data_IF_756016824226
#
_entry.id   IF_756016824226
#
_cell.length_a   1.000
_cell.length_b   1.000
_cell.length_c   1.000
_cell.angle_alpha   90.00
_cell.angle_beta   90.00
_cell.angle_gamma   90.00
#
_symmetry.space_group_name_H-M   'P 1'
#
loop_
_entity.id
_entity.type
_entity.pdbx_description
1 polymer ?
#
# COMPACT_ATOMS: atom_id res chain seq x y z
N UNK A 1 27.58 -19.68 39.36
CA UNK A 1 26.91 -19.50 37.83
C UNK A 1 25.76 -18.99 37.84
N UNK A 2 25.85 -17.67 37.57
CA UNK A 2 24.64 -16.63 38.04
C UNK A 2 23.38 -16.91 36.41
N UNK A 3 22.35 -17.30 36.90
CA UNK A 3 21.32 -17.34 35.53
C UNK A 3 21.49 -15.96 35.11
N UNK A 4 20.71 -15.82 33.79
CA UNK A 4 20.56 -14.32 33.45
C UNK A 4 19.37 -14.06 33.73
N UNK A 5 19.00 -12.96 34.21
CA UNK A 5 17.59 -12.45 34.15
C UNK A 5 16.51 -12.85 32.98
N UNK A 6 15.35 -13.75 33.67
CA UNK A 6 14.17 -13.75 32.59
C UNK A 6 14.02 -12.05 32.37
N UNK A 7 13.99 -11.67 30.80
CA UNK A 7 13.63 -10.54 30.16
C UNK A 7 12.39 -10.73 30.42
N UNK A 8 11.35 -10.02 31.63
CA UNK A 8 10.21 -10.12 31.58
C UNK A 8 10.16 -8.92 30.24
N UNK A 9 9.16 -9.82 29.43
CA UNK A 9 8.13 -9.11 28.77
C UNK A 9 7.74 -6.86 29.08
N UNK A 10 8.93 -6.22 28.88
CA UNK A 10 8.02 -5.07 29.27
C UNK A 10 6.59 -5.15 28.10
N UNK A 11 5.54 -4.45 29.31
CA UNK A 11 4.34 -4.56 29.12
C UNK A 11 4.26 -3.21 28.14
N UNK A 12 5.00 -2.93 27.16
CA UNK A 12 5.11 -1.61 26.08
C UNK A 12 3.03 -1.70 25.68
N UNK A 13 2.58 -1.20 26.80
CA UNK A 13 1.08 -0.83 26.33
C UNK A 13 1.52 0.54 25.53
N UNK A 14 1.28 0.49 24.29
CA UNK A 14 1.39 1.66 23.46
C UNK A 14 0.60 2.57 24.28
N UNK A 15 1.74 3.89 24.25
CA UNK A 15 0.89 4.86 24.89
C UNK A 15 -0.09 5.31 24.23
N UNK A 16 -1.43 4.79 24.99
CA UNK A 16 -2.78 5.62 24.51
C UNK A 16 -2.76 7.05 24.34
N UNK A 17 -2.20 7.81 23.38
CA UNK A 17 -2.33 8.88 23.21
C UNK A 17 -3.62 8.97 22.22
N UNK A 18 -4.84 9.35 22.45
CA UNK A 18 -6.09 9.61 22.10
C UNK A 18 -6.57 9.05 20.69
N UNK A 19 -6.30 7.48 21.00
CA UNK A 19 -5.95 6.54 19.97
C UNK A 19 -7.43 6.98 18.59
N UNK A 20 -8.27 7.24 19.09
CA UNK A 20 -9.19 7.75 18.29
C UNK A 20 -8.79 8.96 17.60
N UNK A 21 -8.12 9.99 18.03
CA UNK A 21 -7.43 11.08 16.77
C UNK A 21 -6.37 10.69 15.85
N UNK A 22 -5.74 10.04 16.14
CA UNK A 22 -4.57 9.28 15.49
C UNK A 22 -4.89 8.07 14.37
N UNK A 23 -6.01 7.29 15.32
CA UNK A 23 -6.64 6.30 13.94
C UNK A 23 -7.90 7.18 12.69
N UNK A 24 -8.01 8.19 13.27
CA UNK A 24 -9.08 9.02 12.98
C UNK A 24 -8.49 9.43 11.35
N UNK A 25 -7.29 10.09 12.03
CA UNK A 25 -6.72 11.03 11.05
C UNK A 25 -5.84 10.12 9.66
N UNK A 26 -5.44 8.71 10.37
CA UNK A 26 -4.44 8.18 9.02
C UNK A 26 -6.19 7.44 8.36
N UNK A 27 -7.09 7.31 8.95
CA UNK A 27 -8.38 6.55 7.56
C UNK A 27 -9.28 7.88 6.81
N UNK A 28 -8.87 9.14 7.59
CA UNK A 28 -9.29 10.20 6.57
C UNK A 28 -8.40 10.49 5.55
N UNK A 29 -7.13 10.32 5.72
CA UNK A 29 -5.91 10.24 4.83
C UNK A 29 -6.11 9.09 3.78
N UNK A 30 -5.99 7.74 4.33
CA UNK A 30 -6.68 6.68 3.46
C UNK A 30 -7.07 6.63 2.84
N UNK A 31 -8.09 7.49 3.07
CA UNK A 31 -9.51 7.21 2.33
C UNK A 31 -9.60 7.83 1.07
N UNK A 32 -8.41 9.44 1.41
CA UNK A 32 -8.24 10.34 0.45
C UNK A 32 -7.58 9.36 -0.79
N UNK A 33 -6.17 9.34 -0.23
CA UNK A 33 -5.20 8.39 -1.10
C UNK A 33 -5.99 7.61 -2.15
N UNK A 34 -7.04 6.91 -1.47
CA UNK A 34 -7.61 5.74 -1.91
C UNK A 34 -8.42 6.64 -3.42
N UNK A 35 -8.92 7.28 -2.76
CA UNK A 35 -9.80 7.97 -3.84
C UNK A 35 -9.46 8.52 -5.30
N UNK A 36 -8.20 9.69 -4.56
CA UNK A 36 -7.03 10.08 -5.79
C UNK A 36 -6.12 9.22 -6.23
N UNK A 37 -6.10 7.71 -5.79
CA UNK A 37 -5.24 7.22 -6.33
C UNK A 37 -5.50 6.11 -7.80
N UNK A 38 -7.50 5.67 -7.56
CA UNK A 38 -8.32 4.99 -8.03
C UNK A 38 -8.30 6.06 -9.30
N UNK A 39 -8.88 7.59 -9.27
CA UNK A 39 -9.04 8.17 -9.84
C UNK A 39 -8.29 8.65 -11.55
N UNK A 40 -7.13 9.16 -10.49
CA UNK A 40 -5.88 9.78 -11.04
C UNK A 40 -5.17 8.55 -12.60
N UNK A 41 -5.13 6.86 -11.43
CA UNK A 41 -4.66 6.27 -12.24
C UNK A 41 -5.77 5.67 -13.45
N UNK A 42 -7.45 5.52 -12.80
CA UNK A 42 -7.71 5.23 -13.97
C UNK A 42 -7.59 6.05 -15.43
N UNK A 43 -7.98 7.47 -14.54
CA UNK A 43 -7.52 8.32 -15.35
C UNK A 43 -6.35 8.59 -16.91
N UNK A 44 -5.50 8.08 -16.67
CA UNK A 44 -4.52 7.45 -17.20
C UNK A 44 -4.53 6.28 -17.85
N UNK A 45 -4.74 5.47 -17.30
CA UNK A 45 -5.29 4.17 -18.17
C UNK A 45 -6.62 4.10 -19.54
N UNK A 46 -7.34 5.52 -18.75
CA UNK A 46 -8.65 5.68 -19.66
C UNK A 46 -7.65 6.45 -21.36
N UNK A 47 -6.73 7.66 -21.08
CA UNK A 47 -6.50 8.47 -22.08
C UNK A 47 -4.83 7.35 -22.81
N UNK A 48 -4.32 6.59 -22.07
CA UNK A 48 -3.44 6.16 -23.14
C UNK A 48 -4.06 4.52 -23.44
N UNK A 49 -5.10 3.47 -23.13
CA UNK A 49 -5.92 3.20 -23.89
C UNK A 49 -6.65 3.75 -24.97
N UNK A 50 -7.17 4.46 -24.83
CA UNK A 50 -8.97 5.05 -25.29
C UNK A 50 -8.52 6.39 -26.52
N UNK A 51 -7.37 6.97 -26.06
CA UNK A 51 -7.48 8.60 -26.75
C UNK A 51 -5.84 8.34 -27.49
N UNK A 52 -5.20 7.90 -26.83
CA UNK A 52 -3.77 8.16 -27.93
C UNK A 52 -3.41 6.74 -28.90
N UNK A 53 -2.68 6.80 -29.97
CA UNK A 53 -2.33 5.84 -30.23
C UNK A 53 -1.35 5.25 -30.26
N UNK A 54 -1.47 3.41 -29.70
CA UNK A 54 -0.69 2.98 -29.13
C UNK A 54 1.08 2.97 -30.05
N UNK A 55 1.73 2.84 -28.80
CA UNK A 55 3.18 3.22 -28.93
C UNK A 55 3.92 2.48 -27.62
N UNK A 56 4.81 1.96 -27.65
CA UNK A 56 5.90 1.33 -26.60
C UNK A 56 5.84 2.42 -25.42
N UNK A 57 5.75 3.95 -25.50
CA UNK A 57 6.04 4.66 -24.06
C UNK A 57 4.49 4.84 -23.78
N UNK A 58 3.01 4.41 -24.21
CA UNK A 58 2.06 4.66 -23.94
C UNK A 58 1.78 3.38 -23.27
N UNK A 59 2.15 1.96 -24.10
CA UNK A 59 2.09 0.80 -23.31
C UNK A 59 2.70 0.61 -21.53
N UNK A 60 4.26 0.98 -21.64
CA UNK A 60 5.00 1.56 -20.38
C UNK A 60 4.36 2.37 -19.72
N UNK A 61 3.53 3.18 -19.98
CA UNK A 61 2.98 3.79 -18.80
C UNK A 61 1.49 3.47 -18.34
N UNK A 62 1.18 2.60 -19.60
CA UNK A 62 -0.33 2.23 -18.93
C UNK A 62 -0.01 0.89 -18.12
N UNK A 63 1.36 0.28 -18.23
CA UNK A 63 1.69 -0.88 -17.08
C UNK A 63 1.77 -0.32 -16.01
N UNK A 64 2.47 0.79 -15.79
CA UNK A 64 2.67 1.59 -14.51
C UNK A 64 1.41 2.16 -13.51
N UNK A 65 0.37 2.61 -14.40
CA UNK A 65 -1.09 2.94 -13.72
C UNK A 65 -1.54 1.39 -13.56
N UNK A 66 -1.01 0.41 -14.22
CA UNK A 66 -2.26 -0.68 -13.77
C UNK A 66 -1.46 -1.03 -12.26
N UNK A 67 -0.19 -1.28 -12.55
CA UNK A 67 0.71 -1.60 -11.11
C UNK A 67 0.52 -0.65 -10.31
N UNK A 68 -0.33 0.84 -10.27
CA UNK A 68 -0.21 1.15 -9.06
C UNK A 68 -1.81 1.25 -8.92
N UNK A 69 -2.65 0.69 -9.66
CA UNK A 69 -4.04 0.17 -9.43
C UNK A 69 -4.02 -0.81 -8.72
N UNK A 70 -3.27 -1.61 -9.06
CA UNK A 70 -3.29 -2.89 -8.12
C UNK A 70 -2.74 -3.28 -7.00
N UNK A 71 -1.85 -1.91 -6.71
CA UNK A 71 -1.34 -1.68 -5.28
C UNK A 71 -2.21 -1.12 -4.51
N UNK A 72 -3.27 0.08 -5.17
CA UNK A 72 -4.19 0.73 -4.26
C UNK A 72 -5.18 0.13 -3.72
N UNK A 73 -5.33 -0.77 -4.55
CA UNK A 73 -7.11 -1.71 -4.63
C UNK A 73 -5.93 -2.99 -3.46
N UNK A 74 -5.44 -3.81 -3.85
CA UNK A 74 -5.14 -4.60 -2.89
C UNK A 74 -4.71 -4.43 -1.16
N UNK A 75 -3.82 -3.11 -0.85
CA UNK A 75 -2.90 -2.79 0.10
C UNK A 75 -4.34 -2.03 1.12
N UNK A 76 -4.86 -1.09 0.19
CA UNK A 76 -5.72 -0.49 1.09
C UNK A 76 -6.88 -1.25 1.38
N UNK A 77 -7.58 -1.72 0.43
CA UNK A 77 -8.75 -2.89 1.00
C UNK A 77 -8.26 -3.82 2.53
N UNK A 78 -6.81 -3.92 2.10
CA UNK A 78 -6.09 -4.57 3.40
C UNK A 78 -6.07 -4.15 4.17
N UNK A 79 -5.65 -2.74 4.19
CA UNK A 79 -5.75 -1.75 5.36
C UNK A 79 -7.10 -1.77 6.27
N UNK A 80 -7.85 -1.42 5.71
CA UNK A 80 -9.38 -1.22 6.02
C UNK A 80 -9.84 -2.09 6.64
N UNK A 81 -9.75 -3.49 6.53
CA UNK A 81 -9.94 -5.00 6.97
C UNK A 81 -9.09 -4.93 8.64
N UNK A 82 -7.58 -4.66 8.47
CA UNK A 82 -6.99 -4.61 9.81
C UNK A 82 -7.44 -3.79 10.49
N UNK A 83 -7.78 -2.50 10.21
CA UNK A 83 -8.54 -1.61 10.73
C UNK A 83 -9.84 -1.26 11.43
N UNK A 84 -10.42 -2.62 10.43
CA UNK A 84 -11.50 -2.65 11.17
C UNK A 84 -11.89 -3.74 12.51
N UNK A 85 -10.83 -4.65 11.83
CA UNK A 85 -10.52 -5.85 13.06
C UNK A 85 -9.42 -6.08 13.35
N UNK A 86 -8.64 -5.02 14.01
CA UNK A 86 -7.45 -5.25 14.73
C UNK A 86 -7.33 -6.42 15.64
N UNK A 87 -8.39 -7.51 16.18
CA UNK A 87 -8.54 -8.58 16.95
C UNK A 87 -8.30 -9.75 16.12
N UNK A 88 -8.47 -9.83 14.43
CA UNK A 88 -8.50 -10.87 14.03
C UNK A 88 -7.27 -11.86 13.99
N UNK A 89 -7.78 -13.04 14.33
CA UNK A 89 -6.21 -14.06 14.21
C UNK A 89 -5.70 -13.80 12.92
N UNK A 90 -5.78 -13.52 11.44
CA UNK A 90 -5.39 -13.47 10.54
C UNK A 90 -4.63 -12.33 10.50
N UNK A 91 -4.82 -11.17 10.88
CA UNK A 91 -3.66 -9.73 11.38
C UNK A 91 -2.56 -10.23 10.66
N UNK A 92 -2.00 -10.63 11.72
CA UNK A 92 -0.02 -11.05 11.61
C UNK A 92 0.29 -11.22 9.46
N UNK A 93 -0.61 -12.32 9.36
CA UNK A 93 -0.67 -13.07 8.23
C UNK A 93 -1.12 -11.99 7.22
N UNK A 94 -1.96 -11.29 7.26
CA UNK A 94 -2.73 -10.03 6.10
C UNK A 94 -1.01 -8.71 6.32
N UNK A 95 -0.90 -8.28 7.17
CA UNK A 95 0.06 -7.30 7.45
C UNK A 95 1.23 -7.87 6.44
N UNK A 96 1.57 -9.00 6.81
CA UNK A 96 3.13 -9.46 6.14
C UNK A 96 2.84 -9.65 4.98
N UNK A 97 1.58 -10.19 3.93
CA UNK A 97 1.38 -10.23 2.81
C UNK A 97 1.17 -9.14 2.24
N UNK A 98 0.32 -7.96 3.02
CA UNK A 98 0.40 -6.35 2.13
C UNK A 98 2.02 -6.20 1.81
N UNK A 99 2.72 -6.06 3.37
CA UNK A 99 4.07 -5.29 3.22
C UNK A 99 4.87 -6.03 2.05
N UNK A 100 4.78 -7.48 1.88
CA UNK A 100 5.43 -8.00 0.57
C UNK A 100 5.00 -7.92 -0.78
N UNK A 101 3.59 -7.88 -0.89
CA UNK A 101 2.92 -7.09 -1.99
C UNK A 101 3.25 -6.05 -2.37
N UNK A 102 3.18 -5.17 -1.33
CA UNK A 102 3.89 -3.34 -1.34
C UNK A 102 4.30 -3.45 -1.98
N UNK A 103 6.03 -4.43 -1.00
CA UNK A 103 7.53 -3.89 -1.45
C UNK A 103 7.67 -4.37 -2.81
N UNK A 104 7.09 -5.55 -3.42
CA UNK A 104 7.00 -6.39 -4.82
C UNK A 104 6.87 -5.14 -5.86
N UNK A 105 5.50 -4.78 -5.66
CA UNK A 105 5.27 -3.89 -6.75
C UNK A 105 5.96 -2.54 -6.52
N UNK A 106 5.99 -2.18 -5.62
CA UNK A 106 7.14 -0.61 -5.85
C UNK A 106 8.67 -1.20 -6.34
N UNK A 107 9.22 -2.00 -6.10
CA UNK A 107 10.07 -2.53 -7.36
C UNK A 107 9.67 -2.75 -8.75
N UNK A 108 8.58 -3.25 -8.76
CA UNK A 108 8.55 -3.45 -10.16
C UNK A 108 7.72 -2.18 -10.98
N UNK A 109 7.38 -0.66 -10.06
CA UNK A 109 7.15 0.46 -10.58
C UNK A 109 8.55 1.15 -10.72
N UNK A 110 9.61 1.27 -10.29
CA UNK A 110 10.53 1.57 -9.93
C UNK A 110 11.31 1.07 -11.27
N UNK A 111 11.11 0.28 -11.68
CA UNK A 111 11.87 -0.75 -12.70
C UNK A 111 11.09 -0.52 -13.58
N UNK A 112 9.91 0.05 -14.04
CA UNK A 112 9.20 0.44 -15.04
C UNK A 112 9.60 1.98 -15.22
N UNK A 113 9.72 2.82 -14.20
CA UNK A 113 10.33 4.20 -14.05
C UNK A 113 11.64 4.16 -14.49
N UNK A 114 12.64 3.43 -14.90
CA UNK A 114 13.84 3.15 -15.25
C UNK A 114 14.12 3.00 -16.69
N UNK A 115 12.67 2.10 -16.79
CA UNK A 115 12.59 1.80 -18.05
C UNK A 115 12.37 3.29 -19.22
N UNK A 116 11.31 3.94 -18.70
CA UNK A 116 10.84 4.91 -18.67
C UNK A 116 11.77 6.09 -19.46
N UNK A 117 12.81 6.02 -18.47
CA UNK A 117 13.70 6.91 -17.91
C UNK A 117 15.06 6.66 -19.40
N UNK A 118 15.40 5.91 -19.66
CA UNK A 118 16.22 5.38 -20.50
C UNK A 118 15.42 5.39 -22.21
N UNK A 119 14.16 5.17 -22.24
CA UNK A 119 13.09 5.11 -23.76
C UNK A 119 13.17 6.96 -23.88
#
# INVERSE_FOLDING_TARGET
>A
MVAPPLLTPTNETWREGDIMTWHGTELVIAIFLLVAGIFGNSLVLHVYTFRLPSSTVTLIKSTLAFLDLSVIVVTKTLFFYMLLNPSSHLYDAICVFTAFFSIWNTGCADLVLVVIAVD
#
